data_IF_979825702163
#
_entry.id   IF_979825702163
#
_cell.length_a   1.000
_cell.length_b   1.000
_cell.length_c   1.000
_cell.angle_alpha   90.00
_cell.angle_beta   90.00
_cell.angle_gamma   90.00
#
_symmetry.space_group_name_H-M   'P 1'
#
loop_
_entity.id
_entity.type
_entity.pdbx_description
1 polymer ?
#
# COMPACT_ATOMS: atom_id res chain seq x y z
N UNK A 1 -8.98 -0.92 33.66
CA UNK A 1 -9.79 -0.64 33.15
C UNK A 1 -9.26 -0.04 31.88
N UNK A 2 -10.06 0.07 30.55
CA UNK A 2 -10.41 -0.77 29.29
C UNK A 2 -9.84 0.83 28.80
N UNK A 3 -8.72 1.11 28.04
CA UNK A 3 -8.39 2.18 27.33
C UNK A 3 -9.49 1.95 26.05
N UNK A 4 -10.60 2.55 25.92
CA UNK A 4 -11.30 2.99 24.34
C UNK A 4 -10.32 4.05 23.92
N UNK A 5 -9.67 3.41 23.10
CA UNK A 5 -9.61 4.03 21.93
C UNK A 5 -10.11 4.59 20.96
N UNK A 6 -10.63 5.57 20.73
CA UNK A 6 -11.64 6.34 19.26
C UNK A 6 -11.09 5.10 18.26
N UNK A 7 -11.85 4.52 17.13
CA UNK A 7 -11.75 3.95 16.20
C UNK A 7 -11.68 4.84 15.13
N UNK A 8 -10.24 5.20 14.87
CA UNK A 8 -9.76 5.77 13.62
C UNK A 8 -9.87 5.58 12.36
N UNK A 9 -10.66 6.60 12.16
CA UNK A 9 -11.08 7.18 10.16
C UNK A 9 -11.26 5.58 8.90
N UNK A 10 -12.33 6.23 8.85
CA UNK A 10 -12.48 4.41 7.33
C UNK A 10 -12.52 5.27 6.57
N UNK A 11 -11.14 5.63 6.13
CA UNK A 11 -10.83 6.40 4.88
C UNK A 11 -10.29 4.69 4.01
N UNK A 12 -9.93 4.58 3.04
CA UNK A 12 -9.59 3.04 2.39
C UNK A 12 -7.82 3.14 2.26
N UNK A 13 -7.60 2.54 3.20
CA UNK A 13 -6.21 2.44 3.00
C UNK A 13 -5.30 1.11 2.31
N UNK A 14 -5.36 1.61 0.93
CA UNK A 14 -4.34 0.14 0.39
C UNK A 14 -2.52 0.27 0.95
N UNK A 15 -1.53 -0.58 0.18
CA UNK A 15 -0.79 -1.08 0.72
C UNK A 15 0.24 0.33 1.42
N UNK A 16 0.40 1.36 0.24
CA UNK A 16 0.87 2.87 0.33
C UNK A 16 0.54 3.66 -0.79
N UNK A 17 -0.30 4.97 -1.16
CA UNK A 17 -0.54 5.18 -2.24
C UNK A 17 0.63 5.96 -2.78
N UNK A 18 1.84 6.14 -2.14
CA UNK A 18 2.83 6.64 -2.69
C UNK A 18 4.26 5.59 -2.77
N UNK A 19 5.47 6.08 -3.80
CA UNK A 19 6.13 5.27 -3.54
C UNK A 19 7.36 6.41 -3.36
N UNK A 20 8.77 5.60 -3.24
CA UNK A 20 9.73 6.05 -2.75
C UNK A 20 10.97 6.92 -3.93
N UNK A 21 10.24 6.93 -4.84
CA UNK A 21 11.10 7.60 -6.10
C UNK A 21 10.14 8.30 -6.71
N UNK A 22 10.44 9.16 -7.14
CA UNK A 22 9.81 10.06 -8.23
C UNK A 22 10.63 10.02 -10.00
N UNK A 23 11.46 9.90 -10.18
CA UNK A 23 12.02 9.58 -11.53
C UNK A 23 12.23 7.89 -11.54
N UNK A 24 11.77 7.56 -12.78
CA UNK A 24 12.09 5.72 -13.37
C UNK A 24 13.52 5.19 -12.87
N UNK A 25 14.25 6.56 -13.26
CA UNK A 25 16.09 6.01 -13.32
C UNK A 25 16.25 5.68 -12.20
N UNK A 26 15.92 6.26 -10.55
CA UNK A 26 16.41 6.28 -9.64
C UNK A 26 16.07 4.59 -8.54
N UNK A 27 14.92 4.32 -9.62
CA UNK A 27 14.33 3.24 -9.62
C UNK A 27 15.43 1.53 -8.68
N UNK A 28 15.99 1.34 -10.07
CA UNK A 28 17.52 0.44 -9.48
C UNK A 28 18.43 0.79 -8.06
N UNK A 29 18.34 2.16 -7.84
CA UNK A 29 18.96 2.60 -6.78
C UNK A 29 18.49 2.29 -5.54
N UNK A 30 17.03 2.76 -5.42
CA UNK A 30 15.79 2.34 -4.06
C UNK A 30 16.02 0.86 -4.24
N UNK A 31 15.71 0.00 -4.96
CA UNK A 31 16.20 -1.40 -4.73
C UNK A 31 17.06 -1.80 -4.05
N UNK A 32 18.19 -1.21 -4.95
CA UNK A 32 19.95 -1.53 -3.98
C UNK A 32 20.04 -1.38 -2.64
N UNK A 33 19.26 -0.13 -2.33
CA UNK A 33 19.57 0.43 -1.08
C UNK A 33 18.46 -0.39 -0.14
N UNK A 34 17.38 -1.53 -0.86
CA UNK A 34 16.74 -2.17 0.41
C UNK A 34 17.10 -3.82 0.50
N UNK A 35 18.35 -3.86 -0.51
CA UNK A 35 18.69 -5.27 -0.68
C UNK A 35 19.96 -5.50 0.34
N UNK A 36 20.16 -6.61 0.97
CA UNK A 36 21.09 -6.97 2.11
C UNK A 36 22.56 -6.33 1.66
N UNK A 37 23.25 -5.34 2.05
CA UNK A 37 24.74 -5.05 2.37
C UNK A 37 25.46 -4.81 4.00
N UNK A 38 26.11 -5.60 3.51
CA UNK A 38 27.05 -5.77 5.16
C UNK A 38 27.63 -4.53 5.53
N UNK A 39 27.85 -3.50 4.73
CA UNK A 39 28.53 -2.07 5.13
C UNK A 39 27.90 -0.46 5.03
N UNK A 40 26.48 -0.66 4.30
CA UNK A 40 25.70 0.33 4.52
C UNK A 40 24.43 0.24 4.46
N UNK A 41 23.58 1.13 4.84
CA UNK A 41 22.20 1.01 4.19
C UNK A 41 21.63 2.85 4.89
N UNK A 42 20.93 2.95 3.77
CA UNK A 42 20.24 4.20 4.10
C UNK A 42 19.62 4.89 2.53
N UNK A 43 18.49 5.13 2.62
CA UNK A 43 17.50 5.94 1.85
C UNK A 43 17.74 7.49 2.27
N UNK A 44 19.13 7.85 3.35
CA UNK A 44 19.31 8.98 3.62
C UNK A 44 18.94 10.14 3.07
N UNK A 45 20.03 10.11 1.82
CA UNK A 45 20.09 11.32 0.75
C UNK A 45 18.82 11.41 0.21
N UNK A 46 17.68 10.86 -0.18
CA UNK A 46 16.74 10.81 -0.92
C UNK A 46 15.70 11.47 -0.13
N UNK A 47 15.47 13.09 0.03
CA UNK A 47 13.91 13.38 0.78
C UNK A 47 13.02 12.88 0.64
N UNK A 48 12.56 12.80 -1.05
CA UNK A 48 11.09 12.59 -1.55
C UNK A 48 11.12 10.83 -1.00
N UNK A 49 11.80 10.53 -0.67
CA UNK A 49 11.30 8.92 -0.09
C UNK A 49 10.67 8.71 1.09
N UNK A 50 10.95 9.99 2.13
CA UNK A 50 10.30 10.54 3.31
C UNK A 50 8.81 10.10 3.64
N UNK A 51 7.95 10.27 2.83
CA UNK A 51 6.71 9.61 3.12
C UNK A 51 6.43 8.65 2.88
N UNK A 52 7.08 7.53 1.51
CA UNK A 52 6.85 5.96 1.61
C UNK A 52 7.53 5.48 2.64
N UNK A 53 8.78 5.87 3.41
CA UNK A 53 9.45 5.62 4.41
C UNK A 53 8.63 5.33 5.86
N UNK A 54 7.69 6.17 6.26
CA UNK A 54 6.97 6.76 6.76
C UNK A 54 5.78 5.76 6.88
N UNK A 55 5.54 5.30 5.89
CA UNK A 55 4.21 4.58 5.45
C UNK A 55 4.71 3.13 6.13
N UNK A 56 6.19 2.58 5.37
CA UNK A 56 6.43 1.60 5.15
C UNK A 56 7.31 1.41 6.98
N UNK A 57 7.56 2.26 7.53
CA UNK A 57 7.92 1.68 8.69
C UNK A 57 6.86 2.10 10.16
N UNK A 58 5.73 2.23 9.44
CA UNK A 58 4.47 1.86 10.23
C UNK A 58 3.73 0.48 10.45
N UNK A 59 2.99 0.46 10.97
CA UNK A 59 2.19 -0.74 10.61
C UNK A 59 1.57 -1.23 9.35
N UNK A 60 1.86 -0.11 8.30
CA UNK A 60 1.63 -0.27 6.82
C UNK A 60 2.47 -1.46 6.17
N UNK A 61 3.44 -1.65 6.90
CA UNK A 61 4.56 -2.24 6.03
C UNK A 61 4.28 -3.96 6.70
N UNK A 62 3.42 -4.23 7.64
CA UNK A 62 3.04 -5.58 8.32
C UNK A 62 1.92 -6.27 8.25
N UNK A 63 1.38 -5.96 6.79
CA UNK A 63 -0.14 -6.74 5.98
C UNK A 63 -0.30 -8.17 6.98
N UNK A 64 -1.35 -8.56 7.11
CA UNK A 64 -1.67 -9.79 7.85
C UNK A 64 -1.42 -10.81 6.83
N UNK A 65 -2.51 -10.52 5.76
CA UNK A 65 -3.24 -11.39 5.17
C UNK A 65 -3.81 -10.38 3.45
N UNK A 66 -3.59 -11.47 2.86
CA UNK A 66 -3.37 -10.57 1.27
C UNK A 66 -4.92 -9.81 0.74
N UNK A 67 -6.10 -11.23 1.47
CA UNK A 67 -7.19 -10.69 1.31
C UNK A 67 -7.73 -9.23 2.32
N UNK A 68 -7.14 -9.00 3.28
CA UNK A 68 -7.07 -7.76 4.25
C UNK A 68 -6.41 -6.47 3.39
N UNK A 69 -5.88 -6.33 2.37
CA UNK A 69 -4.97 -4.98 2.09
C UNK A 69 -5.84 -4.91 0.74
N UNK A 70 -6.04 -2.95 0.56
CA UNK A 70 -5.63 -2.37 -0.37
C UNK A 70 -5.56 -2.62 -1.19
N UNK A 71 -5.44 -2.17 -2.32
CA UNK A 71 -4.62 -1.76 -3.51
C UNK A 71 -4.57 -0.32 -3.94
N UNK A 72 -3.24 0.12 -4.53
CA UNK A 72 -3.54 1.73 -4.97
C UNK A 72 -2.54 1.91 -6.51
N UNK A 73 -3.19 2.89 -7.44
CA UNK A 73 -2.60 3.03 -8.84
C UNK A 73 -1.32 3.46 -8.39
N UNK A 74 -0.82 4.03 -7.63
CA UNK A 74 0.15 5.30 -7.07
C UNK A 74 0.65 6.24 -7.84
N UNK A 75 0.48 6.12 -8.97
CA UNK A 75 0.23 7.22 -10.04
C UNK A 75 -0.78 7.74 -10.29
N UNK A 76 -0.95 8.68 -10.97
CA UNK A 76 -2.02 9.60 -11.38
C UNK A 76 -2.27 8.88 -13.41
N UNK A 77 -3.47 8.69 -13.41
CA UNK A 77 -3.52 8.26 -14.73
C UNK A 77 -4.31 9.32 -15.60
N UNK A 78 -5.01 8.93 -16.37
CA UNK A 78 -5.86 10.08 -17.07
C UNK A 78 -6.62 8.97 -17.89
N UNK A 79 -7.90 9.41 -17.67
CA UNK A 79 -9.13 9.23 -18.50
C UNK A 79 -9.83 9.98 -19.27
N UNK A 80 -9.88 9.33 -20.39
CA UNK A 80 -10.03 10.71 -21.75
C UNK A 80 -11.42 10.04 -22.22
N UNK A 81 -12.26 10.91 -22.61
CA UNK A 81 -13.61 10.45 -23.49
C UNK A 81 -13.86 11.26 -24.49
N UNK A 82 -14.69 10.32 -25.38
CA UNK A 82 -15.07 10.41 -27.08
C UNK A 82 -15.00 11.58 -27.29
N UNK A 83 -14.99 13.05 -26.43
CA UNK A 83 -14.62 14.30 -27.08
C UNK A 83 -13.39 14.75 -27.21
N UNK A 84 -12.16 13.63 -26.52
CA UNK A 84 -10.84 14.36 -26.49
C UNK A 84 -10.93 15.01 -25.27
N UNK A 85 -11.87 15.32 -24.34
CA UNK A 85 -11.32 15.78 -22.63
C UNK A 85 -11.05 14.68 -21.38
N UNK A 86 -10.17 15.32 -21.11
CA UNK A 86 -9.55 14.48 -19.86
C UNK A 86 -9.83 14.86 -18.59
N UNK A 87 -10.29 13.53 -17.45
CA UNK A 87 -10.08 14.17 -15.93
C UNK A 87 -8.30 13.17 -15.59
N UNK A 88 -7.73 13.98 -14.62
CA UNK A 88 -7.09 13.01 -13.66
C UNK A 88 -7.42 11.75 -12.89
N UNK A 89 -7.16 10.73 -12.73
CA UNK A 89 -7.22 9.42 -11.95
C UNK A 89 -6.75 8.37 -11.36
N UNK A 90 -6.91 8.96 -9.50
CA UNK A 90 -6.12 8.23 -9.21
C UNK A 90 -7.33 6.25 -8.41
N UNK A 91 -6.68 5.73 -8.67
CA UNK A 91 -7.27 4.23 -8.21
C UNK A 91 -7.23 4.02 -7.03
N UNK A 92 -8.07 3.21 -6.32
CA UNK A 92 -8.24 2.61 -5.19
C UNK A 92 -8.91 1.67 -4.82
N UNK A 93 -8.51 0.58 -4.38
CA UNK A 93 -9.18 -1.06 -5.12
C UNK A 93 -9.55 -1.95 -3.06
N UNK A 94 -10.38 -1.31 -2.97
CA UNK A 94 -11.06 -1.57 -1.41
C UNK A 94 -11.19 -2.80 -1.35
N UNK A 95 -10.72 -3.41 -0.53
CA UNK A 95 -10.51 -4.72 0.22
C UNK A 95 -12.39 -4.50 0.65
N UNK A 96 -13.39 -5.52 0.57
CA UNK A 96 -14.13 -5.81 1.51
C UNK A 96 -14.29 -5.61 2.87
N UNK A 97 -13.24 -6.62 3.74
CA UNK A 97 -13.15 -6.73 5.02
C UNK A 97 -11.99 -5.87 5.78
N UNK A 98 -12.24 -4.74 5.49
CA UNK A 98 -10.78 -4.00 5.48
C UNK A 98 -10.13 -4.25 5.64
N UNK A 99 -8.63 -3.15 6.85
CA UNK A 99 -7.60 -3.57 6.20
C UNK A 99 -6.97 -4.44 7.83
N UNK A 100 -6.34 -5.10 7.52
CA UNK A 100 -5.57 -5.50 8.62
C UNK A 100 -3.92 -5.70 8.64
N UNK A 101 -3.30 -5.42 9.78
CA UNK A 101 -1.92 -5.21 10.18
C UNK A 101 -1.38 -5.91 11.39
N UNK A 102 -0.46 -6.39 11.55
CA UNK A 102 0.36 -6.83 12.29
C UNK A 102 1.12 -6.23 13.54
N UNK A 103 0.78 -5.76 14.62
CA UNK A 103 1.99 -4.91 15.23
C UNK A 103 3.62 -5.83 14.80
N UNK A 104 4.50 -4.41 15.35
CA UNK A 104 6.05 -5.32 14.94
C UNK A 104 6.26 -6.56 15.65
N UNK A 105 6.00 -6.70 16.64
CA UNK A 105 6.01 -7.91 17.23
C UNK A 105 5.53 -9.17 17.03
N UNK A 106 4.56 -9.12 16.83
CA UNK A 106 3.71 -10.30 16.25
C UNK A 106 3.71 -10.50 14.31
N UNK A 107 4.43 -9.32 13.75
CA UNK A 107 5.12 -9.73 12.74
C UNK A 107 5.81 -10.21 12.87
N UNK A 108 7.05 -9.75 13.49
CA UNK A 108 8.70 -10.65 13.88
C UNK A 108 8.34 -12.10 13.89
N UNK A 109 7.24 -12.09 15.29
CA UNK A 109 6.96 -13.44 15.86
C UNK A 109 6.17 -14.71 14.15
N UNK A 110 5.37 -14.04 13.48
CA UNK A 110 4.99 -14.65 12.61
C UNK A 110 5.62 -15.00 11.43
N UNK A 111 6.79 -14.49 10.93
CA UNK A 111 7.68 -14.60 10.06
C UNK A 111 9.00 -16.09 10.49
N UNK A 112 9.14 -16.02 11.85
CA UNK A 112 9.46 -17.10 12.22
C UNK A 112 8.59 -18.57 12.04
N UNK A 113 7.51 -18.27 13.07
CA UNK A 113 6.58 -19.52 12.63
C UNK A 113 6.24 -20.02 11.24
N UNK A 114 5.64 -19.00 10.32
CA UNK A 114 4.69 -18.93 9.14
C UNK A 114 5.08 -18.21 8.19
N UNK A 115 6.31 -18.59 7.63
CA UNK A 115 6.68 -17.64 6.32
C UNK A 115 6.29 -17.42 5.25
N UNK A 116 5.00 -18.18 4.94
CA UNK A 116 3.74 -19.05 4.20
C UNK A 116 2.94 -18.29 4.35
N UNK A 117 2.40 -17.39 5.95
CA UNK A 117 1.23 -17.23 6.48
C UNK A 117 -0.19 -16.51 5.33
N UNK A 118 0.48 -15.44 4.53
CA UNK A 118 -0.33 -14.34 3.75
C UNK A 118 -1.14 -15.46 2.56
N UNK A 119 0.16 -16.00 1.86
CA UNK A 119 0.08 -16.82 0.66
C UNK A 119 -1.18 -17.87 1.47
N UNK A 120 -0.61 -19.19 1.94
CA UNK A 120 -2.09 -20.12 2.57
C UNK A 120 -2.94 -19.47 2.93
N UNK A 121 -3.38 -18.50 3.78
CA UNK A 121 -4.48 -18.02 3.75
C UNK A 121 -5.00 -17.51 2.53
N UNK A 122 -4.66 -16.96 1.67
CA UNK A 122 -5.61 -16.60 0.37
C UNK A 122 -5.84 -17.83 -0.43
N UNK A 123 -4.83 -18.64 -0.68
CA UNK A 123 -4.91 -19.81 -1.29
C UNK A 123 -6.09 -21.03 -0.28
N UNK A 124 -5.81 -21.12 0.74
CA UNK A 124 -7.43 -21.86 1.44
C UNK A 124 -8.38 -21.16 1.51
N UNK A 125 -8.52 -19.56 1.49
CA UNK A 125 -9.59 -19.15 1.34
C UNK A 125 -10.27 -19.29 -0.58
N UNK A 126 -9.69 -19.33 -1.10
CA UNK A 126 -10.12 -19.90 -2.81
C UNK A 126 -10.49 -21.13 -2.47
N UNK A 127 -9.99 -22.34 -2.09
CA UNK A 127 -10.14 -23.45 -2.12
C UNK A 127 -11.49 -24.05 -1.27
N UNK A 128 -11.69 -23.17 -0.21
CA UNK A 128 -12.94 -23.07 0.72
C UNK A 128 -14.15 -22.03 0.05
N UNK A 129 -14.07 -21.71 -1.15
CA UNK A 129 -14.99 -20.56 -1.69
C UNK A 129 -15.54 -19.78 -0.79
N UNK A 130 -14.41 -18.82 -0.17
CA UNK A 130 -14.83 -18.01 0.58
C UNK A 130 -15.27 -16.71 0.00
N UNK A 131 -15.44 -15.67 0.37
CA UNK A 131 -15.36 -14.59 -0.58
C UNK A 131 -14.00 -13.68 -0.71
N UNK A 132 -13.88 -13.04 -1.40
CA UNK A 132 -12.43 -12.03 -1.57
C UNK A 132 -12.93 -11.51 -2.65
N UNK A 133 -13.10 -10.09 -2.07
CA UNK A 133 -13.65 -9.00 -2.80
C UNK A 133 -12.78 -7.44 -2.71
N UNK A 134 -12.83 -7.04 -3.36
CA UNK A 134 -12.12 -5.35 -3.71
C UNK A 134 -13.02 -4.56 -4.36
N UNK A 135 -13.50 -3.30 -3.77
CA UNK A 135 -14.71 -2.19 -4.45
C UNK A 135 -13.63 -1.31 -5.44
N UNK A 136 -13.52 -1.07 -6.35
CA UNK A 136 -12.52 -0.09 -7.50
C UNK A 136 -13.58 1.09 -7.22
N UNK A 137 -12.66 2.42 -6.68
CA UNK A 137 -12.92 2.99 -6.37
C UNK A 137 -11.84 4.34 -7.57
N UNK A 138 -12.30 5.74 -7.61
CA UNK A 138 -11.48 6.63 -8.38
C UNK A 138 -11.76 7.86 -7.50
N UNK A 139 -10.43 8.55 -7.49
CA UNK A 139 -10.73 9.84 -7.42
C UNK A 139 -10.32 10.49 -8.34
N UNK A 140 -11.27 11.70 -9.07
CA UNK A 140 -11.27 11.96 -10.25
C UNK A 140 -10.93 13.67 -10.00
N UNK A 141 -9.71 14.20 -10.92
CA UNK A 141 -9.58 15.82 -10.64
C UNK A 141 -9.59 16.43 -12.23
N UNK A 142 -10.09 17.21 -12.05
CA UNK A 142 -10.13 18.36 -13.47
C UNK A 142 -8.62 18.78 -13.47
N UNK A 143 -8.58 18.79 -14.72
CA UNK A 143 -6.78 19.01 -15.31
C UNK A 143 -7.00 20.57 -15.08
N UNK A 144 -7.87 21.57 -14.84
CA UNK A 144 -7.83 22.95 -14.27
C UNK A 144 -7.59 23.23 -13.28
N UNK A 145 -6.95 21.85 -11.90
CA UNK A 145 -7.38 22.05 -10.97
C UNK A 145 -5.37 21.36 -9.89
N UNK A 146 -5.10 21.31 -11.42
CA UNK A 146 -3.67 21.20 -11.28
C UNK A 146 -2.75 22.19 -11.51
N UNK A 147 -1.75 22.10 -10.51
CA UNK A 147 -0.76 23.17 -10.13
C UNK A 147 -1.43 24.91 -9.74
N UNK A 148 -2.17 25.06 -9.00
CA UNK A 148 -2.52 26.12 -7.93
C UNK A 148 -1.56 26.20 -7.12
#
# INVERSE_FOLDING_TARGET
>A
MGSNRPSADPRPRAVQPVFFCRDPIQGPDVIRSQSRNPTNFLLANTPEANHAGLMFFSDHGTLQRWRFNHGYGCHTFKWVNSNGEFAYIKYHFIAKHGQKQFADSEAIQMCGEDPDYSKRDLWEAIEKGKEIEWTAHVQAMDPRQAGS
#
